data_IF_554623484621
#
_entry.id   IF_554623484621
#
_cell.length_a   1.000
_cell.length_b   1.000
_cell.length_c   1.000
_cell.angle_alpha   90.00
_cell.angle_beta   90.00
_cell.angle_gamma   90.00
#
_symmetry.space_group_name_H-M   'P 1'
#
loop_
_entity.id
_entity.type
_entity.pdbx_description
1 polymer ?
#
# COMPACT_ATOMS: atom_id res chain seq x y z
N UNK A 1 -6.60 28.92 -0.01
CA UNK A 1 -5.53 28.04 0.78
C UNK A 1 -5.06 26.87 0.10
N UNK A 2 -3.60 26.60 0.04
CA UNK A 2 -3.36 25.58 -1.24
C UNK A 2 -3.69 24.08 -0.46
N UNK A 3 -4.35 23.69 -1.96
CA UNK A 3 -4.42 22.31 -2.06
C UNK A 3 -2.79 21.78 -2.14
N UNK A 4 -2.23 22.10 -1.31
CA UNK A 4 -1.11 20.57 -1.09
C UNK A 4 -1.24 19.61 -1.23
N UNK A 5 -2.08 18.85 -2.13
CA UNK A 5 -2.33 17.48 -2.41
C UNK A 5 -1.52 16.52 -1.32
N UNK A 6 -2.42 16.14 -0.26
CA UNK A 6 -1.78 14.52 0.41
C UNK A 6 -1.30 13.71 -0.46
N UNK A 7 0.00 13.80 -0.92
CA UNK A 7 0.91 12.74 -1.22
C UNK A 7 1.26 11.86 0.11
N UNK A 8 -0.26 10.85 0.41
CA UNK A 8 0.33 10.13 1.17
C UNK A 8 1.81 8.97 1.31
N UNK A 9 2.73 9.88 2.03
CA UNK A 9 3.52 8.66 1.78
C UNK A 9 3.60 7.30 2.19
N UNK A 10 4.57 6.81 0.73
CA UNK A 10 4.95 5.45 0.56
C UNK A 10 4.57 4.85 2.25
N UNK A 11 5.31 5.63 3.16
CA UNK A 11 4.98 4.86 4.64
C UNK A 11 3.72 4.83 5.67
N UNK A 12 2.90 5.67 4.77
CA UNK A 12 1.66 5.30 6.05
C UNK A 12 0.60 4.94 5.13
N UNK A 13 0.90 4.53 3.92
CA UNK A 13 0.23 3.38 3.00
C UNK A 13 0.29 1.83 3.42
N UNK A 14 2.01 1.80 3.94
CA UNK A 14 2.52 0.51 4.34
C UNK A 14 1.36 0.35 5.86
N UNK A 15 1.43 1.01 6.59
CA UNK A 15 0.56 1.16 7.92
C UNK A 15 -0.93 1.03 7.76
N UNK A 16 -1.19 1.50 6.77
CA UNK A 16 -2.85 1.19 6.44
C UNK A 16 -3.23 -0.17 6.34
N UNK A 17 -1.87 -0.97 5.34
CA UNK A 17 -2.12 -2.14 4.88
C UNK A 17 -2.08 -2.89 6.07
N UNK A 18 -0.83 -2.85 6.94
CA UNK A 18 -0.48 -3.99 7.98
C UNK A 18 -2.30 -3.31 8.97
N UNK A 19 -2.88 -2.68 9.34
CA UNK A 19 -4.04 -2.13 9.90
C UNK A 19 -5.19 -3.29 9.44
N UNK A 20 -5.22 -2.88 8.37
CA UNK A 20 -6.31 -3.66 7.49
C UNK A 20 -6.30 -5.13 7.15
N UNK A 21 -4.94 -5.52 7.09
CA UNK A 21 -4.77 -6.77 6.65
C UNK A 21 -3.56 -7.54 8.26
N UNK A 22 -3.95 -8.33 8.62
CA UNK A 22 -3.63 -8.93 9.66
C UNK A 22 -2.40 -10.07 9.48
N UNK A 23 -2.80 -10.21 7.95
CA UNK A 23 -1.70 -11.46 7.38
C UNK A 23 -0.54 -10.78 6.81
N UNK A 24 -0.78 -9.33 6.67
CA UNK A 24 0.61 -8.99 6.48
C UNK A 24 1.48 -8.39 7.55
N UNK A 25 2.95 -8.73 7.34
CA UNK A 25 3.77 -8.23 8.18
C UNK A 25 4.68 -7.42 7.14
N UNK A 26 6.10 -6.43 8.58
CA UNK A 26 6.83 -5.80 7.70
C UNK A 26 7.62 -6.53 6.57
N UNK A 27 7.82 -7.87 6.69
CA UNK A 27 8.50 -8.19 5.30
C UNK A 27 7.69 -8.26 4.37
N UNK A 28 6.81 -8.31 4.25
CA UNK A 28 5.66 -8.57 3.43
C UNK A 28 5.54 -7.14 2.47
N UNK A 29 5.79 -5.89 3.56
CA UNK A 29 5.67 -4.39 2.67
C UNK A 29 7.43 -3.92 3.14
N UNK A 30 8.58 -4.96 2.52
CA UNK A 30 9.43 -4.35 2.69
C UNK A 30 9.87 -4.29 1.68
N UNK A 31 10.34 -3.15 0.77
CA UNK A 31 10.80 -2.57 -0.63
C UNK A 31 11.47 -1.89 -0.53
N UNK A 32 12.84 -1.43 -1.18
CA UNK A 32 13.70 -0.59 -1.43
C UNK A 32 12.69 0.43 -2.42
N UNK A 33 12.72 1.33 -1.89
CA UNK A 33 12.53 2.98 -2.46
C UNK A 33 12.31 3.40 -4.04
N UNK A 34 11.19 3.04 -4.90
CA UNK A 34 11.12 3.60 -6.00
C UNK A 34 10.48 2.01 -6.82
N UNK A 35 10.43 1.01 -6.00
CA UNK A 35 9.46 -0.53 -6.06
C UNK A 35 8.77 -0.41 -6.07
N UNK A 36 7.70 0.21 -5.99
CA UNK A 36 6.53 0.18 -5.41
C UNK A 36 5.84 -0.46 -6.38
N UNK A 37 5.42 -0.90 -7.94
CA UNK A 37 5.00 -1.46 -8.63
C UNK A 37 5.37 -3.04 -7.93
N UNK A 38 6.67 -3.51 -7.82
CA UNK A 38 6.51 -4.83 -7.36
C UNK A 38 5.82 -5.38 -6.21
N UNK A 39 5.95 -4.18 -5.19
CA UNK A 39 5.39 -4.46 -3.84
C UNK A 39 3.86 -4.80 -4.46
N UNK A 40 3.23 -3.77 -5.10
CA UNK A 40 1.77 -4.06 -5.47
C UNK A 40 1.34 -5.43 -6.19
N UNK A 41 2.37 -6.13 -6.95
CA UNK A 41 2.01 -7.38 -7.58
C UNK A 41 2.30 -8.57 -6.36
N UNK A 42 3.16 -8.22 -5.74
CA UNK A 42 2.77 -9.18 -4.73
C UNK A 42 1.80 -9.30 -3.90
N UNK A 43 1.55 -8.04 -3.40
CA UNK A 43 0.57 -8.13 -2.21
C UNK A 43 -0.81 -8.77 -2.84
N UNK A 44 -1.11 -8.43 -4.70
CA UNK A 44 -2.15 -9.20 -5.23
C UNK A 44 -2.41 -10.40 -5.19
N UNK A 45 -1.39 -10.99 -5.25
CA UNK A 45 -0.90 -13.05 -5.12
C UNK A 45 -1.26 -12.99 -4.03
N UNK A 46 -1.08 -12.26 -2.34
CA UNK A 46 -1.29 -12.48 -0.96
C UNK A 46 -2.52 -12.45 -0.64
N UNK A 47 -2.91 -11.37 -1.46
CA UNK A 47 -4.22 -10.85 -0.57
C UNK A 47 -5.30 -11.51 -1.97
N UNK A 48 -4.93 -11.72 -2.72
CA UNK A 48 -6.07 -12.15 -3.69
C UNK A 48 -7.39 -10.88 -4.25
N UNK A 49 -6.40 -9.88 -4.74
CA UNK A 49 -6.85 -8.60 -5.01
C UNK A 49 -6.25 -8.02 -6.12
N UNK A 50 -7.12 -7.29 -6.88
CA UNK A 50 -6.70 -6.46 -8.09
C UNK A 50 -5.51 -5.46 -7.75
N UNK A 51 -4.86 -4.75 -8.38
CA UNK A 51 -4.45 -3.77 -8.38
C UNK A 51 -5.41 -2.18 -7.69
N UNK A 52 -6.27 -2.53 -8.59
CA UNK A 52 -7.26 -1.20 -8.97
C UNK A 52 -8.55 -1.41 -7.34
N UNK A 53 -8.27 -2.89 -6.40
CA UNK A 53 -8.43 -2.75 -4.80
C UNK A 53 -8.28 -2.58 -4.22
N UNK A 54 -6.33 -2.82 -4.66
CA UNK A 54 -5.51 -2.18 -3.46
C UNK A 54 -4.89 -1.00 -3.23
N UNK A 55 -5.02 -0.17 -4.58
CA UNK A 55 -4.76 1.42 -4.79
C UNK A 55 -6.43 2.07 -3.87
N UNK A 56 -7.83 1.45 -4.24
CA UNK A 56 -8.67 2.23 -3.33
C UNK A 56 -8.51 1.99 -1.82
N UNK A 57 -8.57 0.41 -1.66
CA UNK A 57 -7.91 0.72 -0.28
C UNK A 57 -7.04 1.33 0.39
N UNK A 58 -5.95 1.83 -0.21
CA UNK A 58 -4.68 2.40 -0.18
C UNK A 58 -4.75 3.80 0.44
N UNK A 59 -5.81 4.29 -0.81
CA UNK A 59 -5.96 5.84 -0.92
C UNK A 59 -7.54 6.10 -0.08
N UNK A 60 -8.14 5.35 0.06
CA UNK A 60 -9.05 5.60 1.47
C UNK A 60 -8.68 5.75 2.84
N UNK A 61 -8.71 7.37 3.01
CA UNK A 61 -8.27 7.95 3.95
C UNK A 61 -10.17 8.59 4.62
#
# INVERSE_FOLDING_TARGET
>A
MKNENLKQTWKEQKEHLKQKFASLTDTDLLFLQGKEDEMMTKLQIKLGKTKKELYKIINTL
#
